data_IF_624152099436
#
_entry.id   IF_624152099436
#
_cell.length_a   1.000
_cell.length_b   1.000
_cell.length_c   1.000
_cell.angle_alpha   90.00
_cell.angle_beta   90.00
_cell.angle_gamma   90.00
#
_symmetry.space_group_name_H-M   'P 1'
#
loop_
_entity.id
_entity.type
_entity.pdbx_description
1 polymer ?
#
# COMPACT_ATOMS: atom_id res chain seq x y z
N UNK A 1 0.42 18.82 -2.78
CA UNK A 1 -0.40 17.34 -3.91
C UNK A 1 0.37 16.10 -3.31
N UNK A 2 -0.15 15.23 -3.09
CA UNK A 2 0.34 13.92 -2.45
C UNK A 2 1.55 13.11 -3.77
N UNK A 3 2.91 12.99 -3.16
CA UNK A 3 3.36 11.71 -4.16
C UNK A 3 3.21 10.59 -4.22
N UNK A 4 2.79 9.70 -5.44
CA UNK A 4 3.03 7.95 -5.45
C UNK A 4 4.56 7.83 -6.00
N UNK A 5 4.96 7.00 -5.61
CA UNK A 5 5.83 5.81 -6.31
C UNK A 5 5.59 4.76 -6.00
N UNK A 6 6.33 3.78 -7.46
CA UNK A 6 6.21 2.09 -7.23
C UNK A 6 7.24 1.69 -8.10
N UNK A 7 7.99 0.24 -7.57
CA UNK A 7 9.25 0.13 -8.20
C UNK A 7 8.48 -1.71 -8.05
N UNK A 8 9.49 -1.98 -9.51
CA UNK A 8 9.35 -3.63 -9.38
C UNK A 8 10.78 -3.70 -9.75
N UNK A 9 11.45 -5.25 -9.33
CA UNK A 9 12.43 -5.26 -10.71
C UNK A 9 12.24 -7.03 -11.14
N UNK A 10 12.47 -7.05 -12.24
CA UNK A 10 12.06 -8.32 -12.71
C UNK A 10 13.04 -9.06 -13.07
N UNK A 11 14.88 -9.08 -12.58
CA UNK A 11 15.70 -9.48 -12.27
C UNK A 11 16.54 -10.11 -10.95
N UNK A 12 17.40 -10.69 -10.92
CA UNK A 12 18.33 -10.45 -9.60
C UNK A 12 19.13 -9.11 -9.33
N UNK A 13 19.23 -8.28 -10.44
CA UNK A 13 20.66 -7.23 -10.43
C UNK A 13 19.82 -5.89 -10.11
N UNK A 14 19.16 -5.80 -8.70
CA UNK A 14 18.95 -5.03 -8.56
C UNK A 14 19.96 -3.67 -7.98
N UNK A 15 19.89 -2.51 -8.24
CA UNK A 15 21.11 -1.44 -8.07
C UNK A 15 20.79 -1.46 -6.60
N UNK A 16 19.63 -1.25 -6.27
CA UNK A 16 19.23 -0.54 -4.71
C UNK A 16 18.48 -2.05 -4.04
N UNK A 17 18.51 -2.12 -2.81
CA UNK A 17 17.22 -2.89 -2.50
C UNK A 17 15.98 -1.93 -2.31
N UNK A 18 14.76 -2.72 -2.50
CA UNK A 18 13.25 -2.19 -2.84
C UNK A 18 13.04 -1.27 -1.53
N UNK A 19 13.50 -1.24 -0.73
CA UNK A 19 12.94 -0.29 0.36
C UNK A 19 14.33 0.93 0.18
N UNK A 20 15.12 0.63 -0.16
CA UNK A 20 16.75 1.63 -0.53
C UNK A 20 15.78 2.72 -1.75
N UNK A 21 15.56 1.84 -2.83
CA UNK A 21 14.97 2.30 -3.96
C UNK A 21 13.53 3.67 -3.68
N UNK A 22 12.35 2.62 -2.93
CA UNK A 22 11.56 3.54 -2.20
C UNK A 22 11.58 4.74 -1.85
N UNK A 23 12.48 4.60 -0.81
CA UNK A 23 12.79 5.94 0.46
C UNK A 23 13.62 7.01 -0.78
N UNK A 24 14.51 6.55 -1.65
CA UNK A 24 15.06 7.74 -2.52
C UNK A 24 14.05 8.22 -3.58
N UNK A 25 12.91 7.77 -4.28
CA UNK A 25 12.02 8.28 -4.94
C UNK A 25 11.22 9.18 -4.15
N UNK A 26 10.77 8.61 -3.02
CA UNK A 26 9.86 9.40 -1.81
C UNK A 26 10.60 10.56 -1.53
N UNK A 27 12.07 10.87 -1.50
CA UNK A 27 12.44 12.15 -1.31
C UNK A 27 13.01 12.61 -2.22
N UNK A 28 12.80 12.46 -3.63
CA UNK A 28 12.71 12.59 -4.86
C UNK A 28 11.45 13.44 -4.95
N UNK A 29 10.61 13.59 -4.65
CA UNK A 29 8.87 13.96 -4.24
C UNK A 29 8.84 14.68 -2.49
N UNK A 30 9.53 14.68 -1.91
CA UNK A 30 8.97 14.75 -0.60
C UNK A 30 8.36 16.49 -0.63
N UNK A 31 8.69 17.30 -1.57
CA UNK A 31 7.94 18.92 -1.60
C UNK A 31 6.55 18.86 -2.34
N UNK A 32 6.23 17.35 -2.65
CA UNK A 32 4.72 16.86 -2.68
C UNK A 32 3.78 16.86 -1.44
N UNK A 33 4.21 16.36 -0.37
CA UNK A 33 3.60 15.97 0.49
C UNK A 33 4.59 15.87 1.54
N UNK A 34 5.06 16.80 2.84
CA UNK A 34 5.98 16.78 3.91
C UNK A 34 5.23 16.06 5.21
N UNK A 35 4.03 16.12 5.36
CA UNK A 35 3.37 15.38 6.57
C UNK A 35 3.83 14.56 6.87
N UNK A 36 3.52 13.14 5.72
CA UNK A 36 3.64 11.68 6.88
C UNK A 36 4.31 11.04 5.25
N UNK A 37 4.53 9.62 5.05
CA UNK A 37 4.98 8.54 4.40
C UNK A 37 4.82 7.31 4.97
N UNK A 38 4.66 6.75 3.18
CA UNK A 38 4.55 4.93 4.05
C UNK A 38 4.90 4.20 2.68
N UNK A 39 4.79 2.82 2.90
CA UNK A 39 5.76 2.03 2.32
C UNK A 39 5.31 0.84 2.31
N UNK A 40 4.48 0.09 0.65
CA UNK A 40 3.63 -1.18 1.05
C UNK A 40 5.06 -1.60 0.40
N UNK A 41 5.46 -3.03 1.19
CA UNK A 41 6.57 -3.55 0.98
C UNK A 41 6.14 -5.00 0.75
N UNK A 42 6.58 -6.01 -0.29
CA UNK A 42 6.38 -6.77 -0.99
C UNK A 42 7.39 -8.23 -0.95
N UNK A 43 7.58 -9.00 0.15
CA UNK A 43 8.86 -10.02 -0.17
C UNK A 43 8.00 -11.15 -0.76
N UNK A 44 8.72 -12.63 -1.20
CA UNK A 44 8.65 -13.64 -1.80
C UNK A 44 7.77 -14.41 -0.91
N UNK A 45 6.46 -14.71 -0.99
CA UNK A 45 5.42 -15.58 -0.34
C UNK A 45 5.69 -16.70 0.72
N UNK A 46 5.16 -15.89 1.97
CA UNK A 46 5.54 -16.99 3.13
C UNK A 46 4.16 -17.94 3.04
N UNK A 47 4.02 -18.73 2.28
CA UNK A 47 3.49 -20.17 2.98
C UNK A 47 2.67 -20.59 4.40
N UNK A 48 1.60 -20.61 4.02
CA UNK A 48 0.64 -20.57 5.95
C UNK A 48 0.85 -19.76 6.65
N UNK A 49 1.80 -18.63 6.57
CA UNK A 49 2.06 -17.65 7.53
C UNK A 49 1.71 -15.67 6.94
N UNK A 50 0.57 -15.16 7.73
CA UNK A 50 0.77 -13.87 7.36
C UNK A 50 1.00 -13.20 8.11
N UNK A 51 1.45 -11.89 7.87
CA UNK A 51 2.15 -10.58 8.77
C UNK A 51 0.61 -9.37 8.65
N UNK A 52 0.78 -9.41 9.84
CA UNK A 52 -0.30 -8.48 10.32
C UNK A 52 0.51 -7.28 10.96
N UNK A 53 0.26 -6.31 10.74
CA UNK A 53 0.07 -4.86 11.72
C UNK A 53 -0.85 -4.23 12.42
N UNK A 54 -0.92 -3.51 13.06
CA UNK A 54 -1.38 -2.63 13.91
C UNK A 54 -0.66 -1.41 14.24
N UNK A 55 -1.73 -0.52 13.93
CA UNK A 55 -1.34 0.74 15.09
C UNK A 55 -1.55 0.27 16.53
N UNK A 56 -0.87 0.75 17.05
CA UNK A 56 -0.82 1.22 18.91
C UNK A 56 -0.09 2.52 19.06
N UNK A 57 -2.26 2.53 19.33
CA UNK A 57 -2.76 4.31 19.37
C UNK A 57 -1.55 4.89 21.17
N UNK A 58 -0.81 5.64 21.31
CA UNK A 58 -0.06 6.15 21.84
C UNK A 58 -1.14 7.58 22.57
N UNK A 59 -2.02 8.08 22.01
CA UNK A 59 -2.76 8.36 22.74
C UNK A 59 -4.53 8.08 23.14
N UNK A 60 -4.13 6.75 23.37
CA UNK A 60 -5.44 6.25 23.39
C UNK A 60 -5.60 6.22 24.92
N UNK A 61 -6.74 6.09 26.16
CA UNK A 61 -6.36 5.67 27.39
C UNK A 61 -5.58 4.24 27.56
N UNK A 62 -5.53 3.45 27.02
CA UNK A 62 -5.43 2.20 27.26
C UNK A 62 -3.79 2.28 26.49
N UNK A 63 -3.09 1.44 27.97
CA UNK A 63 -1.98 1.33 27.64
C UNK A 63 -1.36 -0.11 26.20
N UNK A 64 -0.53 0.58 25.48
CA UNK A 64 0.41 0.28 24.65
C UNK A 64 0.31 -1.71 24.92
N UNK A 65 0.73 -1.83 26.36
CA UNK A 65 1.13 -3.67 26.12
C UNK A 65 -0.18 -4.40 26.84
N UNK A 66 -1.41 -3.41 27.12
CA UNK A 66 -2.74 -3.68 26.96
C UNK A 66 -3.44 -4.13 25.55
N UNK A 67 -2.82 -3.08 24.90
CA UNK A 67 -3.94 -3.07 23.26
C UNK A 67 -3.13 -4.48 23.13
N UNK A 68 -1.42 -4.81 22.88
CA UNK A 68 -1.15 -6.02 22.29
C UNK A 68 -1.17 -7.27 22.89
N UNK A 69 -1.33 -7.35 24.07
CA UNK A 69 -2.19 -8.53 24.94
C UNK A 69 -3.52 -8.50 24.25
N UNK A 70 -4.69 -7.77 24.12
CA UNK A 70 -6.04 -7.92 23.36
C UNK A 70 -5.38 -8.41 21.95
N UNK A 71 -4.94 -7.95 21.01
CA UNK A 71 -4.64 -8.19 19.85
C UNK A 71 -3.96 -9.67 19.88
N UNK A 72 -2.70 -9.99 20.51
CA UNK A 72 -2.43 -11.31 20.95
C UNK A 72 -3.61 -12.41 21.48
N UNK A 73 -4.48 -12.00 22.55
CA UNK A 73 -5.52 -12.85 22.53
C UNK A 73 -6.50 -12.99 21.76
N UNK A 74 -6.91 -12.20 21.04
CA UNK A 74 -7.60 -12.35 19.95
C UNK A 74 -7.17 -13.04 18.85
N UNK A 75 -6.24 -13.26 18.40
CA UNK A 75 -5.40 -14.14 17.28
C UNK A 75 -5.58 -15.31 17.88
N UNK A 76 -5.20 -15.57 19.34
CA UNK A 76 -5.06 -16.88 19.73
C UNK A 76 -6.33 -17.76 19.46
N UNK A 77 -7.50 -16.78 19.90
CA UNK A 77 -9.11 -17.28 19.83
C UNK A 77 -9.54 -17.40 18.60
N UNK A 78 -8.59 -17.37 17.80
CA UNK A 78 -9.33 -17.50 16.06
C UNK A 78 -8.01 -18.51 15.39
N UNK A 79 -7.39 -18.87 16.88
CA UNK A 79 -6.66 -20.33 16.39
C UNK A 79 -5.64 -19.96 15.74
N UNK A 80 -4.82 -18.62 15.51
CA UNK A 80 -3.76 -18.53 14.69
C UNK A 80 -2.64 -18.45 15.96
N UNK A 81 -1.53 -19.19 15.41
CA UNK A 81 -0.14 -19.38 15.89
C UNK A 81 0.57 -18.29 15.88
N UNK A 82 0.79 -17.64 16.74
CA UNK A 82 2.24 -16.42 17.18
C UNK A 82 3.59 -16.64 17.14
N UNK A 83 4.28 -16.41 15.72
CA UNK A 83 5.74 -16.84 15.50
C UNK A 83 6.76 -15.88 16.06
N UNK A 84 6.80 -14.60 15.01
CA UNK A 84 7.48 -13.60 15.57
C UNK A 84 6.33 -12.08 15.88
N UNK A 85 7.36 -11.16 16.57
CA UNK A 85 6.60 -10.17 17.22
C UNK A 85 7.96 -9.12 17.08
N UNK A 86 7.22 -7.73 16.70
CA UNK A 86 8.03 -6.63 16.77
C UNK A 86 7.07 -5.63 17.09
N UNK A 87 7.96 -4.71 17.99
CA UNK A 87 7.11 -3.14 18.20
C UNK A 87 7.92 -2.39 17.66
N UNK A 88 7.72 -1.07 16.75
CA UNK A 88 8.44 -0.13 16.01
C UNK A 88 7.48 1.14 16.41
N UNK A 89 8.30 2.21 17.07
CA UNK A 89 7.43 3.39 17.12
C UNK A 89 5.91 3.01 17.52
N UNK A 90 5.04 3.52 17.45
CA UNK A 90 3.03 3.20 17.73
C UNK A 90 2.86 2.02 16.44
N UNK A 91 3.60 1.34 16.01
CA UNK A 91 3.16 -0.15 15.25
C UNK A 91 3.37 -0.91 16.18
N UNK A 92 2.63 -2.12 15.65
CA UNK A 92 3.03 -3.42 16.34
C UNK A 92 2.87 -4.54 14.83
N UNK A 93 3.84 -5.43 15.08
CA UNK A 93 3.79 -6.25 13.76
C UNK A 93 3.85 -7.48 14.30
N UNK A 94 3.15 -8.48 13.81
CA UNK A 94 2.93 -10.20 14.45
C UNK A 94 2.92 -11.50 12.81
N UNK A 95 3.43 -11.86 13.00
CA UNK A 95 3.82 -13.50 12.04
C UNK A 95 2.88 -14.01 12.41
N UNK A 96 2.24 -14.89 12.20
CA UNK A 96 1.26 -15.87 12.23
C UNK A 96 1.21 -17.14 11.81
N UNK A 97 1.20 -17.99 11.95
CA UNK A 97 0.60 -19.28 11.50
C UNK A 97 -0.97 -19.09 11.21
N UNK A 98 -1.78 -19.38 10.66
CA UNK A 98 -3.13 -19.51 9.76
C UNK A 98 -3.61 -20.08 9.04
N UNK A 99 -4.25 -21.01 8.79
CA UNK A 99 -4.65 -21.92 7.96
C UNK A 99 -6.29 -21.50 7.62
N UNK A 100 -7.30 -20.44 8.14
CA UNK A 100 -8.35 -20.15 8.27
C UNK A 100 -8.27 -19.57 7.23
N UNK A 101 -9.37 -18.73 6.95
CA UNK A 101 -10.49 -17.83 6.52
C UNK A 101 -9.65 -15.94 6.91
N UNK A 102 -8.84 -15.81 5.81
CA UNK A 102 -8.67 -14.34 5.73
C UNK A 102 -9.47 -13.06 6.00
N UNK A 103 -10.69 -13.42 5.51
CA UNK A 103 -11.27 -12.35 5.53
C UNK A 103 -12.38 -12.37 6.99
N UNK A 104 -12.65 -13.40 7.51
CA UNK A 104 -13.15 -13.39 8.48
C UNK A 104 -11.54 -12.90 9.49
N UNK A 105 -10.38 -12.97 9.74
CA UNK A 105 -9.54 -13.19 10.39
C UNK A 105 -9.57 -11.45 10.66
N UNK A 106 -8.99 -10.64 9.30
CA UNK A 106 -9.55 -9.55 9.13
C UNK A 106 -10.72 -8.53 9.78
N UNK A 107 -11.74 -9.07 9.50
CA UNK A 107 -13.02 -8.69 10.32
C UNK A 107 -13.41 -8.63 11.84
N UNK A 108 -12.71 -9.34 12.31
CA UNK A 108 -12.25 -9.73 13.96
C UNK A 108 -11.25 -9.04 14.32
N UNK A 109 -10.05 -8.67 13.89
CA UNK A 109 -8.85 -8.30 14.46
C UNK A 109 -9.38 -6.43 13.90
N UNK A 110 -9.85 -6.13 13.06
CA UNK A 110 -10.51 -4.87 12.86
C UNK A 110 -11.04 -4.23 13.91
N UNK A 111 -12.13 -5.27 14.66
CA UNK A 111 -12.91 -4.55 15.55
C UNK A 111 -12.15 -4.93 16.76
N UNK A 112 -10.72 -5.22 17.05
CA UNK A 112 -10.34 -5.43 17.81
C UNK A 112 -8.91 -4.34 18.64
N UNK A 113 -8.50 -3.97 17.13
CA UNK A 113 -7.66 -3.08 17.03
C UNK A 113 -7.18 -2.55 15.26
N UNK A 114 -7.07 -1.08 15.58
CA UNK A 114 -6.21 -0.30 14.10
C UNK A 114 -5.50 -0.91 12.82
N UNK A 115 -6.11 -1.94 12.38
CA UNK A 115 -5.06 -2.96 11.47
C UNK A 115 -4.67 -1.99 10.38
N UNK A 116 -3.33 -2.35 10.00
CA UNK A 116 -2.92 -1.37 8.94
C UNK A 116 -2.37 -2.10 7.34
N UNK A 117 -2.65 -3.80 7.58
CA UNK A 117 -2.40 -4.32 6.64
C UNK A 117 -2.57 -5.95 7.00
N UNK A 118 -3.24 -6.96 6.17
CA UNK A 118 -2.18 -8.72 6.39
C UNK A 118 -2.00 -8.81 5.00
N UNK A 119 -1.26 -9.56 5.49
CA UNK A 119 -0.64 -10.33 3.61
C UNK A 119 0.64 -11.26 4.12
N UNK A 120 0.23 -12.41 3.22
CA UNK A 120 1.70 -12.91 3.08
C UNK A 120 3.08 -12.91 2.21
N UNK A 121 2.46 -11.60 1.81
CA UNK A 121 3.88 -10.87 0.85
C UNK A 121 3.69 -9.43 1.37
N UNK A 122 3.26 -9.00 1.61
CA UNK A 122 2.69 -7.66 1.99
C UNK A 122 3.13 -7.39 3.79
N UNK A 123 3.58 -6.30 3.61
CA UNK A 123 4.34 -5.07 4.61
C UNK A 123 4.09 -4.08 4.62
N UNK A 124 3.22 -3.17 5.13
CA UNK A 124 2.66 -1.60 5.30
C UNK A 124 3.37 -0.90 6.14
N UNK A 125 4.35 -0.22 6.07
CA UNK A 125 4.75 0.38 7.18
C UNK A 125 4.65 1.84 6.62
N UNK A 126 3.60 2.87 7.64
CA UNK A 126 3.65 4.43 7.76
C UNK A 126 3.40 4.76 8.69
N UNK A 127 3.93 6.00 9.11
CA UNK A 127 4.15 7.07 9.62
C UNK A 127 4.34 8.59 9.43
N UNK A 128 4.37 9.32 10.66
CA UNK A 128 4.18 10.98 10.08
C UNK A 128 5.80 11.05 10.16
N UNK A 129 6.18 12.15 9.05
CA UNK A 129 7.67 12.71 9.10
C UNK A 129 7.70 12.06 7.23
N UNK A 130 9.06 12.68 7.17
CA UNK A 130 9.82 12.21 5.69
C UNK A 130 10.00 10.78 5.16
N UNK A 131 10.41 10.48 4.15
CA UNK A 131 10.40 9.06 3.71
C UNK A 131 11.98 8.49 5.17
N UNK A 132 12.82 9.54 5.25
CA UNK A 132 14.22 9.11 6.24
C UNK A 132 13.35 9.27 7.71
N UNK A 133 12.74 9.86 7.81
CA UNK A 133 12.17 10.00 9.34
C UNK A 133 11.75 8.68 9.36
N UNK A 134 10.36 7.86 8.52
CA UNK A 134 10.06 6.68 8.39
C UNK A 134 11.09 5.58 8.63
N UNK A 135 12.29 5.75 7.60
CA UNK A 135 13.78 4.49 7.53
C UNK A 135 14.45 4.74 8.63
N UNK A 136 14.27 6.09 9.60
CA UNK A 136 15.03 5.75 10.64
C UNK A 136 14.69 4.94 11.72
N UNK A 137 13.09 4.81 11.75
CA UNK A 137 12.44 4.46 12.70
C UNK A 137 11.72 2.68 12.70
N UNK A 138 11.64 2.60 11.08
CA UNK A 138 11.43 1.32 10.51
C UNK A 138 12.10 0.57 10.17
N UNK A 139 13.95 0.53 9.65
CA UNK A 139 14.51 -0.07 8.87
C UNK A 139 13.87 -0.17 7.54
N UNK A 140 13.44 0.73 6.76
CA UNK A 140 12.39 0.63 5.58
C UNK A 140 14.13 0.15 4.13
N UNK A 141 14.99 0.97 4.54
CA UNK A 141 15.94 0.64 3.72
C UNK A 141 17.06 -0.63 3.73
N UNK A 142 16.42 -1.47 4.61
CA UNK A 142 17.30 -3.19 5.00
C UNK A 142 16.09 -3.93 4.22
N UNK A 143 15.21 -3.33 3.67
CA UNK A 143 14.28 -4.21 3.18
C UNK A 143 14.44 -4.67 1.56
N UNK A 144 14.53 -5.91 1.45
CA UNK A 144 14.94 -6.69 0.15
C UNK A 144 14.03 -7.56 -0.04
N UNK A 145 12.76 -6.87 -1.21
CA UNK A 145 11.67 -7.54 -1.58
C UNK A 145 11.80 -7.33 -3.14
N UNK A 146 10.42 -8.15 -3.42
CA UNK A 146 10.07 -7.92 -4.82
C UNK A 146 9.81 -6.54 -6.20
N UNK A 147 8.80 -6.04 -5.16
CA UNK A 147 8.38 -4.75 -5.28
C UNK A 147 7.90 -4.26 -4.38
N UNK A 148 7.15 -2.89 -3.83
CA UNK A 148 6.71 -2.16 -3.52
C UNK A 148 6.00 -0.61 -3.49
N UNK A 149 5.25 0.18 -3.46
CA UNK A 149 4.62 1.39 -3.34
C UNK A 149 5.11 2.06 -2.37
N UNK A 150 5.14 3.79 -2.39
CA UNK A 150 5.32 4.31 -1.75
C UNK A 150 4.55 5.73 -2.32
N UNK A 151 4.44 6.63 -0.51
CA UNK A 151 3.94 7.85 -0.95
C UNK A 151 3.67 8.90 0.38
N UNK A 152 4.33 9.81 -0.38
CA UNK A 152 3.96 11.01 0.66
C UNK A 152 3.09 12.25 0.61
N UNK A 153 2.60 12.32 1.77
CA UNK A 153 1.43 12.91 1.95
C UNK A 153 1.35 14.16 2.23
N UNK A 154 0.35 15.12 1.23
CA UNK A 154 0.10 16.47 2.03
C UNK A 154 -1.84 16.68 2.52
N UNK A 155 -1.74 17.07 4.24
CA UNK A 155 -2.91 16.74 4.94
C UNK A 155 -3.48 18.19 4.22
N UNK A 156 -4.21 18.40 3.58
CA UNK A 156 -4.81 19.69 3.39
C UNK A 156 -5.96 19.96 4.01
N UNK A 157 -6.75 19.09 4.28
CA UNK A 157 -7.76 19.11 5.37
C UNK A 157 -7.87 18.48 6.53
N UNK A 158 -7.40 17.30 6.40
CA UNK A 158 -7.47 16.26 7.60
C UNK A 158 -6.53 16.55 9.00
N UNK A 159 -6.18 16.38 10.02
CA UNK A 159 -4.97 15.61 10.92
C UNK A 159 -4.24 14.82 10.18
N UNK A 160 -2.99 15.18 10.28
CA UNK A 160 -1.60 14.61 9.91
C UNK A 160 -1.99 13.54 11.33
N UNK A 161 -2.01 12.18 11.00
CA UNK A 161 -2.21 11.25 11.44
C UNK A 161 -2.02 9.66 10.57
N UNK A 162 -1.31 8.93 11.19
CA UNK A 162 -0.69 7.60 10.34
C UNK A 162 -1.51 7.20 9.76
N UNK A 163 -2.31 7.20 10.55
CA UNK A 163 -3.85 6.14 9.92
C UNK A 163 -4.44 6.11 8.70
N UNK A 164 -4.47 7.99 8.55
CA UNK A 164 -4.90 8.65 7.08
C UNK A 164 -3.85 8.75 6.54
N UNK A 165 -2.54 7.90 6.75
CA UNK A 165 -1.62 8.06 5.33
C UNK A 165 -1.38 6.75 4.49
N UNK A 166 -1.19 6.99 3.31
CA UNK A 166 -1.00 5.57 2.70
C UNK A 166 0.07 4.90 2.69
N UNK A 167 0.44 3.91 2.26
CA UNK A 167 -0.52 3.12 1.56
C UNK A 167 -1.68 1.99 2.49
N UNK A 168 -3.09 2.69 1.42
CA UNK A 168 -4.01 1.81 2.01
C UNK A 168 -4.41 -0.10 1.51
N UNK A 169 -4.37 -0.96 2.35
CA UNK A 169 -4.61 -2.12 2.43
C UNK A 169 -6.32 -2.49 1.96
N UNK A 170 -6.53 -3.31 1.33
CA UNK A 170 -8.05 -3.85 1.11
C UNK A 170 -8.17 -4.78 2.25
N UNK A 171 -9.03 -3.88 3.40
CA UNK A 171 -9.65 -4.65 4.29
C UNK A 171 -10.07 -6.09 3.90
N UNK A 172 -10.30 -6.68 4.81
CA UNK A 172 -10.84 -8.32 4.34
C UNK A 172 -10.06 -9.04 3.09
N UNK A 173 -8.18 -9.09 2.78
CA UNK A 173 -7.79 -9.86 1.42
C UNK A 173 -6.78 -9.38 1.82
N UNK A 174 -5.74 -10.32 2.10
CA UNK A 174 -4.29 -10.77 1.46
C UNK A 174 -3.84 -9.52 0.31
N UNK A 175 -2.77 -9.14 0.77
CA UNK A 175 -1.90 -8.95 -0.29
C UNK A 175 -2.23 -7.56 -1.26
N UNK A 176 -3.19 -6.75 -1.63
CA UNK A 176 -3.48 -6.07 -2.04
C UNK A 176 -3.39 -4.64 -1.61
N UNK A 177 -2.91 -4.06 -1.73
CA UNK A 177 -1.87 -2.39 -1.23
C UNK A 177 -2.76 -1.42 -2.27
N UNK A 178 -2.77 -0.38 -2.42
CA UNK A 178 -2.99 1.17 -2.48
C UNK A 178 -2.41 2.06 -2.36
N UNK A 179 -1.49 2.71 -3.62
CA UNK A 179 -1.32 4.08 -3.79
C UNK A 179 -1.91 5.43 -4.20
N UNK A 180 -2.68 6.53 -3.86
CA UNK A 180 -3.46 7.31 -4.76
C UNK A 180 -3.41 8.65 -4.54
N UNK A 181 -3.19 9.13 -5.72
CA UNK A 181 -3.35 10.97 -5.90
C UNK A 181 -4.16 11.46 -6.68
N UNK A 182 -5.32 12.03 -6.03
CA UNK A 182 -6.70 12.07 -6.21
C UNK A 182 -7.42 12.19 -5.58
N UNK A 183 -8.94 12.08 -5.72
CA UNK A 183 -10.24 12.21 -5.07
C UNK A 183 -11.30 11.71 -6.06
N UNK A 184 -11.87 10.75 -5.66
CA UNK A 184 -13.04 9.69 -6.13
C UNK A 184 -14.09 10.54 -6.00
N UNK A 185 -14.94 11.12 -6.45
CA UNK A 185 -16.28 12.00 -6.15
C UNK A 185 -17.39 11.13 -6.14
N UNK A 186 -17.68 9.66 -6.56
CA UNK A 186 -18.26 8.49 -6.05
C UNK A 186 -18.69 7.94 -5.16
N UNK A 187 -17.34 8.51 -4.68
CA UNK A 187 -17.00 7.46 -3.15
C UNK A 187 -17.96 6.81 -2.38
N UNK A 188 -19.09 7.56 -1.89
CA UNK A 188 -19.92 6.99 -0.84
C UNK A 188 -20.92 6.02 -1.41
N UNK A 189 -21.11 6.12 -3.37
CA UNK A 189 -22.21 5.31 -3.96
C UNK A 189 -21.48 4.15 -3.99
N UNK A 190 -19.87 4.30 -4.42
CA UNK A 190 -19.43 2.82 -4.25
C UNK A 190 -19.32 2.13 -3.05
N UNK A 191 -18.73 2.97 -1.91
CA UNK A 191 -18.58 2.25 -0.69
C UNK A 191 -19.81 1.32 -0.42
N UNK A 192 -20.80 2.22 -0.12
CA UNK A 192 -22.47 1.17 -0.10
C UNK A 192 -22.63 0.35 -0.90
N UNK A 193 -22.34 -0.09 -1.85
CA UNK A 193 -22.18 -0.90 -3.29
C UNK A 193 -21.39 -1.96 -2.47
N UNK A 194 -20.86 -1.79 -2.01
CA UNK A 194 -19.60 -2.98 -1.31
C UNK A 194 -20.25 -3.49 0.16
N UNK A 195 -20.49 -2.41 1.16
CA UNK A 195 -21.06 -2.30 2.16
C UNK A 195 -22.36 -3.50 2.06
N UNK A 196 -23.61 -3.36 1.23
CA UNK A 196 -24.64 -3.83 0.82
C UNK A 196 -24.07 -5.32 0.51
N UNK A 197 -22.76 -5.77 -0.15
CA UNK A 197 -22.42 -7.12 -0.23
C UNK A 197 -21.77 -7.44 1.00
N UNK A 198 -21.61 -6.69 2.41
CA UNK A 198 -21.17 -7.46 3.27
C UNK A 198 -19.29 -7.20 3.48
N UNK A 199 -18.88 -6.26 2.63
CA UNK A 199 -17.14 -5.69 2.50
C UNK A 199 -17.22 -4.54 3.53
N UNK A 200 -16.37 -4.89 4.29
CA UNK A 200 -16.09 -3.66 5.93
C UNK A 200 -14.63 -2.81 5.40
N UNK A 201 -14.86 -1.69 6.01
CA UNK A 201 -13.57 -0.80 5.95
C UNK A 201 -13.28 0.13 6.92
N UNK A 202 -11.92 -0.02 7.13
CA UNK A 202 -11.31 0.11 8.68
C UNK A 202 -11.30 1.93 8.52
N UNK A 203 -11.20 2.69 7.23
CA UNK A 203 -11.08 4.05 7.40
C UNK A 203 -12.16 4.69 6.23
N UNK A 204 -12.62 6.30 6.09
CA UNK A 204 -12.86 6.89 5.65
C UNK A 204 -12.48 7.67 3.93
N UNK A 205 -11.36 6.70 3.87
CA UNK A 205 -10.54 7.39 2.69
C UNK A 205 -10.92 6.55 1.49
N UNK A 206 -11.24 7.41 0.32
CA UNK A 206 -11.54 7.11 -1.19
C UNK A 206 -10.55 6.06 -1.20
N UNK A 207 -9.29 6.22 -0.86
CA UNK A 207 -8.40 5.20 -1.13
C UNK A 207 -8.73 3.76 -0.83
N UNK A 208 -9.11 3.48 0.36
CA UNK A 208 -9.33 1.96 0.68
C UNK A 208 -10.21 1.62 -0.09
N UNK A 209 -11.40 1.95 -0.58
CA UNK A 209 -12.38 1.80 -1.54
C UNK A 209 -11.84 1.14 -2.83
N UNK A 210 -10.79 1.87 -3.57
CA UNK A 210 -10.06 1.18 -4.65
C UNK A 210 -9.48 -0.13 -4.19
N UNK A 211 -8.72 -0.15 -3.32
CA UNK A 211 -8.26 -1.49 -2.82
C UNK A 211 -8.46 -2.58 -2.25
N UNK A 212 -10.11 -2.30 -1.85
CA UNK A 212 -11.48 -3.26 -1.55
C UNK A 212 -11.96 -4.05 -2.58
N UNK A 213 -12.64 -2.65 -3.97
CA UNK A 213 -12.81 -3.02 -5.14
C UNK A 213 -12.00 -3.59 -6.16
N UNK A 214 -10.55 -3.59 -6.14
CA UNK A 214 -10.04 -4.16 -6.93
C UNK A 214 -10.12 -5.68 -6.09
N UNK A 215 -9.78 -5.97 -5.07
CA UNK A 215 -9.68 -6.82 -4.33
C UNK A 215 -10.42 -7.81 -4.51
N UNK A 216 -11.81 -7.58 -4.55
CA UNK A 216 -12.78 -8.02 -4.49
C UNK A 216 -12.88 -8.28 -6.17
N UNK A 217 -12.35 -8.01 -7.24
CA UNK A 217 -12.76 -8.07 -8.84
C UNK A 217 -12.03 -9.32 -8.98
N UNK A 218 -10.41 -9.25 -7.74
CA UNK A 218 -9.67 -10.35 -8.23
C UNK A 218 -10.24 -11.76 -7.16
N UNK A 219 -10.89 -11.51 -6.83
CA UNK A 219 -11.49 -12.72 -5.49
C UNK A 219 -12.62 -13.59 -6.72
N UNK A 220 -12.99 -12.80 -7.48
CA UNK A 220 -14.23 -13.39 -8.37
C UNK A 220 -13.17 -13.85 -9.28
N UNK A 221 -11.92 -13.82 -9.89
CA UNK A 221 -10.91 -14.53 -10.82
C UNK A 221 -11.22 -12.84 -12.33
N UNK A 222 -11.11 -12.13 -11.75
CA UNK A 222 -10.82 -11.00 -12.88
C UNK A 222 -9.63 -10.61 -12.66
N UNK A 223 -8.97 -10.92 -13.96
CA UNK A 223 -7.40 -10.18 -14.22
C UNK A 223 -7.43 -8.84 -13.25
N UNK A 224 -5.90 -8.55 -13.08
CA UNK A 224 -5.91 -7.32 -12.59
C UNK A 224 -5.88 -6.15 -13.62
N UNK A 225 -5.44 -6.59 -14.94
CA UNK A 225 -5.44 -5.72 -16.10
C UNK A 225 -6.82 -5.64 -16.06
N UNK A 226 -7.76 -6.13 -16.14
CA UNK A 226 -9.17 -6.26 -16.81
C UNK A 226 -10.13 -5.08 -15.26
N UNK A 227 -9.85 -5.11 -14.22
CA UNK A 227 -10.27 -4.83 -12.84
C UNK A 227 -9.48 -3.44 -12.87
N UNK A 228 -8.60 -3.10 -13.50
CA UNK A 228 -7.96 -1.89 -13.90
C UNK A 228 -8.82 -1.07 -14.70
N UNK A 229 -8.95 -1.75 -15.71
CA UNK A 229 -10.17 -1.18 -17.06
C UNK A 229 -11.22 -0.68 -16.23
N UNK A 230 -11.84 -1.77 -16.26
CA UNK A 230 -13.45 -1.42 -15.51
C UNK A 230 -13.08 -0.35 -13.97
N UNK A 231 -11.82 0.13 -13.59
CA UNK A 231 -12.44 1.42 -12.51
C UNK A 231 -12.35 2.50 -12.95
N UNK A 232 -11.34 2.35 -14.61
CA UNK A 232 -11.47 3.78 -15.03
C UNK A 232 -12.75 4.43 -15.50
N UNK A 233 -13.48 3.20 -15.75
CA UNK A 233 -15.49 3.68 -15.75
C UNK A 233 -15.96 3.31 -14.76
N UNK A 234 -15.99 2.81 -13.78
CA UNK A 234 -16.88 2.57 -12.01
C UNK A 234 -16.79 3.63 -11.13
N UNK A 235 -15.67 4.23 -11.57
CA UNK A 235 -14.74 5.31 -10.43
C UNK A 235 -15.12 6.90 -11.19
N UNK A 236 -15.46 7.94 -10.64
CA UNK A 236 -15.37 9.16 -11.28
C UNK A 236 -14.98 9.84 -10.22
N UNK A 237 -13.93 10.70 -10.82
CA UNK A 237 -13.15 11.86 -10.14
C UNK A 237 -11.60 12.06 -11.01
N UNK A 238 -10.97 12.82 -10.36
CA UNK A 238 -9.64 12.92 -10.88
C UNK A 238 -8.19 12.09 -10.11
N UNK A 239 -8.05 11.25 -10.72
CA UNK A 239 -6.94 10.36 -9.91
C UNK A 239 -5.51 9.60 -10.46
N UNK A 240 -4.89 9.68 -10.07
CA UNK A 240 -4.17 8.52 -10.34
C UNK A 240 -3.46 7.77 -9.21
N UNK A 241 -3.65 6.71 -9.78
CA UNK A 241 -2.67 5.38 -8.56
C UNK A 241 -2.16 4.44 -8.75
N UNK A 242 -1.29 3.45 -7.86
CA UNK A 242 -0.80 2.16 -8.52
C UNK A 242 -1.01 1.41 -7.36
N UNK A 243 -1.24 0.12 -7.70
CA UNK A 243 -1.88 -1.58 -7.18
C UNK A 243 -0.86 -1.83 -6.90
N UNK A 244 -0.77 -3.01 -6.09
CA UNK A 244 0.13 -3.74 -5.89
C UNK A 244 -0.93 -4.91 -5.16
N UNK A 245 -0.38 -5.79 -5.88
CA UNK A 245 -0.92 -7.47 -5.40
C UNK A 245 0.36 -8.75 -4.79
N UNK A 246 0.25 -9.57 -4.41
CA UNK A 246 1.49 -10.76 -4.16
C UNK A 246 2.50 -10.51 -5.26
N UNK A 247 2.35 -10.36 -6.45
CA UNK A 247 3.39 -10.81 -7.93
C UNK A 247 3.05 -9.92 -8.85
N UNK A 248 2.17 -8.59 -9.00
CA UNK A 248 1.62 -7.61 -9.82
C UNK A 248 1.92 -6.56 -9.21
N UNK A 249 2.67 -5.44 -9.98
CA UNK A 249 2.16 -4.17 -9.64
C UNK A 249 1.30 -3.48 -11.12
N UNK A 250 0.37 -2.68 -11.08
CA UNK A 250 -0.63 -2.12 -12.04
C UNK A 250 -0.69 0.00 -11.99
N UNK A 251 -0.89 0.31 -12.57
CA UNK A 251 -1.76 1.94 -12.24
C UNK A 251 -3.02 1.77 -13.31
N UNK A 252 -3.20 3.06 -12.86
CA UNK A 252 -4.99 3.62 -13.89
C UNK A 252 -4.43 5.08 -13.91
N UNK A 253 -4.86 5.96 -14.91
CA UNK A 253 -5.25 7.33 -14.51
C UNK A 253 -6.44 7.62 -15.18
N UNK A 254 -6.98 8.06 -14.63
CA UNK A 254 -8.24 8.71 -14.96
C UNK A 254 -8.39 9.85 -16.28
N UNK A 255 -9.94 9.85 -16.90
CA UNK A 255 -9.61 10.65 -18.11
C UNK A 255 -9.09 12.14 -18.70
N UNK A 256 -9.25 12.43 -17.32
CA UNK A 256 -8.50 14.32 -17.30
C UNK A 256 -7.38 13.86 -17.02
N UNK A 257 -6.92 12.97 -15.92
CA UNK A 257 -5.23 12.93 -16.28
C UNK A 257 -4.40 14.33 -15.38
N UNK A 258 -5.00 14.72 -14.27
CA UNK A 258 -4.74 15.68 -14.11
C UNK A 258 -4.09 16.03 -12.86
N UNK A 259 -3.59 14.43 -12.67
CA UNK A 259 -2.75 13.84 -11.47
C UNK A 259 -1.47 13.44 -12.07
N UNK A 260 -0.33 14.30 -12.39
CA UNK A 260 0.79 13.28 -13.26
C UNK A 260 1.14 12.17 -12.54
N UNK A 261 1.89 11.62 -14.10
CA UNK A 261 2.47 10.07 -13.17
C UNK A 261 3.35 9.90 -14.70
N UNK A 262 4.62 10.14 -14.34
CA UNK A 262 5.86 9.41 -14.70
C UNK A 262 6.11 8.16 -14.75
N UNK A 263 6.18 7.53 -15.86
CA UNK A 263 6.85 5.88 -15.95
C UNK A 263 8.66 5.91 -16.58
N UNK A 264 9.16 4.83 -15.73
CA UNK A 264 10.51 4.21 -16.46
C UNK A 264 10.22 3.05 -16.55
N UNK A 265 10.72 2.09 -17.59
CA UNK A 265 10.94 0.58 -18.16
C UNK A 265 11.70 0.47 -18.99
N UNK A 266 12.58 -0.59 -18.64
CA UNK A 266 13.54 -1.86 -19.30
C UNK A 266 13.60 -2.78 -18.47
N UNK A 267 14.07 -3.62 -19.34
CA UNK A 267 14.36 -5.13 -19.06
C UNK A 267 14.52 -5.84 -17.57
N UNK A 268 14.97 -5.06 -16.75
CA UNK A 268 14.86 -5.10 -15.29
C UNK A 268 14.31 -4.76 -14.49
N UNK A 269 13.91 -3.43 -14.76
CA UNK A 269 12.98 -2.34 -13.63
C UNK A 269 11.36 -2.23 -14.53
N UNK A 270 10.49 -1.70 -13.50
CA UNK A 270 9.35 -1.27 -13.53
C UNK A 270 9.37 -0.01 -12.77
N UNK A 271 9.16 1.47 -12.84
CA UNK A 271 9.68 2.33 -11.94
C UNK A 271 8.42 3.36 -12.64
N UNK A 272 7.57 3.78 -11.54
CA UNK A 272 6.35 4.63 -11.79
C UNK A 272 6.42 5.79 -10.84
N UNK A 273 6.34 6.70 -10.60
CA UNK A 273 6.26 7.99 -9.92
C UNK A 273 5.27 8.81 -10.36
N UNK A 274 4.89 10.21 -9.84
CA UNK A 274 4.61 11.43 -10.02
C UNK A 274 5.15 11.65 -10.31
N UNK A 275 6.70 12.10 -10.57
CA UNK A 275 7.88 13.29 -10.79
C UNK A 275 8.87 13.27 -11.68
N UNK A 276 9.77 13.06 -12.43
CA UNK A 276 10.64 12.55 -13.09
C UNK A 276 11.49 12.82 -11.96
N UNK A 277 11.78 13.72 -11.74
CA UNK A 277 12.73 13.91 -10.41
C UNK A 277 12.65 12.89 -9.37
N UNK A 278 12.13 12.17 -8.87
CA UNK A 278 12.21 10.95 -8.29
C UNK A 278 12.67 9.96 -8.73
N UNK A 279 12.17 9.51 -10.43
CA UNK A 279 13.15 8.55 -10.58
C UNK A 279 14.19 8.60 -10.83
N UNK A 280 14.74 9.96 -11.04
CA UNK A 280 15.91 9.94 -11.72
C UNK A 280 17.10 9.71 -10.30
N UNK A 281 16.08 9.71 -9.12
CA UNK A 281 16.89 8.93 -7.47
C UNK A 281 17.41 7.89 -7.45
N UNK A 282 17.13 7.12 -8.98
CA UNK A 282 17.33 5.61 -8.79
C UNK A 282 18.54 5.62 -10.18
N UNK A 283 18.75 6.83 -10.58
CA UNK A 283 19.73 6.72 -11.92
C UNK A 283 20.55 8.22 -12.07
N UNK A 284 21.22 8.10 -10.72
CA UNK A 284 22.49 9.37 -10.86
C UNK A 284 23.02 9.32 -11.78
N UNK A 285 22.91 10.66 -12.52
CA UNK A 285 23.86 11.13 -14.07
C UNK A 285 23.32 10.28 -15.20
N UNK A 286 22.72 9.59 -15.06
CA UNK A 286 22.01 8.62 -16.07
C UNK A 286 20.60 10.09 -17.37
N UNK A 287 20.44 10.31 -18.20
CA UNK A 287 19.51 10.06 -18.80
C UNK A 287 18.51 9.30 -19.01
N UNK A 288 17.03 9.50 -18.09
CA UNK A 288 15.64 8.23 -18.64
C UNK A 288 15.25 8.58 -19.72
N UNK A 289 15.00 7.48 -20.56
CA UNK A 289 13.91 7.58 -21.25
C UNK A 289 12.16 7.89 -20.54
N UNK A 290 11.62 8.79 -20.05
CA UNK A 290 10.71 8.46 -19.53
C UNK A 290 9.52 8.95 -19.90
N UNK A 291 8.49 8.32 -19.47
CA UNK A 291 6.72 8.68 -20.79
C UNK A 291 6.08 9.16 -19.79
N UNK A 292 5.20 10.04 -20.25
CA UNK A 292 3.72 9.99 -18.98
C UNK A 292 2.90 8.95 -19.68
N UNK A 293 1.95 7.98 -18.86
CA UNK A 293 0.64 7.41 -19.21
C UNK A 293 -0.31 8.53 -20.16
N UNK A 294 -0.64 7.99 -20.92
CA UNK A 294 -1.93 8.79 -21.58
C UNK A 294 -3.04 8.75 -20.50
N UNK A 295 -4.40 9.83 -20.92
CA UNK A 295 -5.53 9.40 -20.23
C UNK A 295 -5.85 8.37 -20.48
N UNK A 296 -6.66 8.33 -19.47
CA UNK A 296 -7.84 6.86 -19.12
C UNK A 296 -6.91 5.54 -19.93
N UNK A 297 -5.55 5.48 -19.34
CA UNK A 297 -5.10 4.24 -19.41
C UNK A 297 -4.42 3.77 -18.24
N UNK A 298 -4.23 2.27 -18.09
CA UNK A 298 -3.85 1.60 -17.69
C UNK A 298 -3.13 0.36 -17.72
N UNK A 299 -1.68 0.11 -16.68
CA UNK A 299 -0.86 -1.65 -17.39
C UNK A 299 -0.73 -2.39 -15.94
N UNK A 300 -0.10 -3.07 -16.07
CA UNK A 300 0.12 -3.84 -15.09
C UNK A 300 1.28 -4.66 -15.36
N UNK A 301 2.32 -4.99 -14.64
CA UNK A 301 3.10 -5.98 -14.65
C UNK A 301 3.59 -7.04 -13.31
N UNK A 302 3.62 -8.58 -13.74
CA UNK A 302 4.25 -9.27 -12.97
C UNK A 302 5.43 -9.61 -13.58
N UNK A 303 5.48 -10.51 -11.97
CA UNK A 303 7.12 -11.55 -11.95
C UNK A 303 6.33 -12.85 -12.49
N UNK A 304 7.44 -12.92 -13.73
CA UNK A 304 7.41 -14.70 -14.14
C UNK A 304 7.93 -15.38 -12.47
N UNK A 305 6.78 -15.97 -11.58
CA UNK A 305 7.50 -17.07 -10.70
C UNK A 305 8.06 -17.89 -11.36
#
# INVERSE_FOLDING_TARGET
MCGIAGVMYRGSDATFGTGEALIRMLDGCQHRGPDSTGFALYAPEASGRLKLRFFIDPESETDSDVAIAEIRQRLVDLGAGIEEEARAGDNYRVTILYDGDVQKLSYEMKHAAKVISIGTSLDIVKDVGSAYDVDDRYHVNQFHGTHGLGHVRLATESDVKPEASHPFWATGFADVAIVHNGQITNYWKMRRRLEQREFEFTTDNDSELIAVYLADKLAQGVKLQDALSTSIDDLDGTFSFLVSTGDEIGYAKDRLAAKPMIMYEDDDLVAIASEEVSLNRLFPGKALNTREPAPGTYATWSRSI
#
